data_IF_104252840668
#
_entry.id   IF_104252840668
#
_cell.length_a   1.000
_cell.length_b   1.000
_cell.length_c   1.000
_cell.angle_alpha   90.00
_cell.angle_beta   90.00
_cell.angle_gamma   90.00
#
_symmetry.space_group_name_H-M   'P 1'
#
loop_
_entity.id
_entity.type
_entity.pdbx_description
1 polymer ?
#
# COMPACT_ATOMS: atom_id res chain seq x y z
N UNK A 1 38.35 -69.47 14.97
CA UNK A 1 38.67 -68.09 15.31
C UNK A 1 37.88 -67.57 14.37
N UNK A 2 37.00 -66.84 14.42
CA UNK A 2 35.80 -65.95 13.84
C UNK A 2 36.10 -64.84 14.13
N UNK A 3 36.46 -64.03 13.17
CA UNK A 3 37.00 -62.49 13.34
C UNK A 3 35.78 -61.92 13.08
N UNK A 4 34.87 -61.29 13.95
CA UNK A 4 34.10 -60.47 14.02
C UNK A 4 34.47 -58.70 13.29
N UNK A 5 33.67 -58.43 11.78
CA UNK A 5 34.00 -57.01 11.57
C UNK A 5 33.18 -56.55 11.90
N UNK A 6 33.40 -55.55 12.67
CA UNK A 6 32.37 -54.26 13.22
C UNK A 6 32.10 -53.73 11.99
N UNK A 7 30.88 -53.47 11.31
CA UNK A 7 30.67 -52.46 10.44
C UNK A 7 30.13 -50.96 11.14
N UNK A 8 30.66 -50.30 11.35
CA UNK A 8 31.04 -48.96 11.48
C UNK A 8 29.45 -48.05 10.70
N UNK A 9 28.27 -48.20 11.22
CA UNK A 9 27.09 -47.60 10.56
C UNK A 9 27.41 -45.83 10.84
N UNK A 10 27.78 -44.63 10.36
CA UNK A 10 28.13 -43.49 9.78
C UNK A 10 26.57 -42.72 9.63
N UNK A 11 26.00 -42.08 10.33
CA UNK A 11 25.03 -41.36 10.40
C UNK A 11 25.30 -40.17 9.68
N UNK A 12 24.85 -40.54 8.29
CA UNK A 12 25.21 -38.95 7.63
C UNK A 12 23.77 -37.96 7.74
N UNK A 13 23.88 -37.19 8.78
CA UNK A 13 23.64 -36.10 9.14
C UNK A 13 23.00 -35.37 8.53
N UNK A 14 22.12 -34.73 7.33
CA UNK A 14 22.17 -34.10 6.04
C UNK A 14 21.11 -33.08 7.20
N UNK A 15 22.33 -32.05 7.31
CA UNK A 15 21.73 -30.63 7.72
C UNK A 15 20.78 -30.05 7.03
N UNK A 16 19.77 -30.33 6.49
CA UNK A 16 18.95 -29.41 5.90
C UNK A 16 19.09 -27.89 6.38
N UNK A 17 19.25 -27.17 5.35
CA UNK A 17 19.62 -25.91 5.82
C UNK A 17 18.01 -25.52 4.99
N UNK A 18 17.00 -25.35 5.50
CA UNK A 18 15.39 -24.76 5.61
C UNK A 18 16.06 -23.29 5.72
N UNK A 19 16.38 -22.45 4.32
CA UNK A 19 16.33 -20.80 4.21
C UNK A 19 14.54 -21.06 4.10
N UNK A 20 14.11 -20.01 5.62
CA UNK A 20 13.10 -19.55 5.78
C UNK A 20 13.00 -18.47 4.67
N UNK A 21 12.81 -18.42 4.00
CA UNK A 21 12.95 -16.97 3.01
C UNK A 21 11.75 -16.09 3.39
N UNK A 22 12.34 -15.37 4.67
CA UNK A 22 11.51 -14.18 5.29
C UNK A 22 10.51 -13.22 3.79
N UNK A 23 8.96 -14.15 3.68
CA UNK A 23 8.60 -13.16 3.06
C UNK A 23 8.95 -11.49 3.33
N UNK A 24 9.18 -10.38 2.56
CA UNK A 24 9.12 -9.73 2.91
C UNK A 24 7.72 -8.28 2.84
N UNK A 25 7.18 -7.99 3.74
CA UNK A 25 6.35 -7.66 3.87
C UNK A 25 5.91 -6.17 3.08
N UNK A 26 4.85 -6.15 2.75
CA UNK A 26 4.50 -4.36 2.15
C UNK A 26 4.85 -3.93 3.12
N UNK A 27 5.52 -2.28 2.80
CA UNK A 27 5.51 -0.99 3.73
C UNK A 27 4.86 -0.04 3.25
N UNK A 28 5.00 1.17 4.19
CA UNK A 28 4.29 2.45 3.26
C UNK A 28 5.91 3.30 3.72
N UNK A 29 6.71 3.80 2.82
CA UNK A 29 7.49 4.87 2.24
C UNK A 29 6.98 6.42 2.60
N UNK A 30 7.21 7.23 3.23
CA UNK A 30 6.71 8.17 3.71
C UNK A 30 5.90 8.21 5.20
N UNK A 31 4.93 8.88 5.55
CA UNK A 31 4.58 10.19 4.72
C UNK A 31 5.66 11.24 5.00
N UNK A 32 5.94 11.80 3.45
CA UNK A 32 6.84 13.19 3.27
C UNK A 32 6.11 14.22 3.20
N UNK A 33 6.37 15.30 4.30
CA UNK A 33 5.24 15.84 4.76
C UNK A 33 5.76 17.45 4.72
N UNK A 34 5.48 18.24 3.28
CA UNK A 34 6.10 19.58 2.92
C UNK A 34 5.02 20.88 3.20
N UNK A 35 5.18 21.97 3.49
CA UNK A 35 4.25 22.60 3.46
C UNK A 35 5.08 23.84 2.22
N UNK A 36 3.87 24.18 1.31
CA UNK A 36 4.45 24.87 0.14
C UNK A 36 3.18 25.50 0.21
N UNK A 37 3.21 26.96 -0.07
CA UNK A 37 2.15 28.08 -0.51
C UNK A 37 1.40 27.57 0.58
N UNK A 38 1.28 27.83 1.96
CA UNK A 38 0.45 27.32 3.17
C UNK A 38 -0.18 26.13 2.74
N UNK A 39 -0.23 25.29 1.79
CA UNK A 39 -0.40 23.55 1.98
C UNK A 39 0.45 22.87 2.62
N UNK A 40 -0.78 21.98 3.56
CA UNK A 40 -0.01 20.09 3.60
C UNK A 40 0.29 19.94 2.65
N UNK A 41 1.83 19.68 2.00
CA UNK A 41 1.75 18.24 1.04
C UNK A 41 2.18 17.12 1.15
N UNK A 42 1.65 16.37 0.86
CA UNK A 42 2.03 14.75 1.50
C UNK A 42 2.39 14.17 0.08
N UNK A 43 3.81 13.48 0.12
CA UNK A 43 4.09 12.16 -0.72
C UNK A 43 4.03 11.13 -0.08
N UNK A 44 3.70 9.88 -0.82
CA UNK A 44 4.01 8.49 -0.37
C UNK A 44 3.91 7.49 -1.41
N UNK A 45 4.25 6.24 -1.19
CA UNK A 45 4.74 5.04 -1.97
C UNK A 45 4.69 3.97 -1.16
N UNK A 46 4.47 3.03 -1.58
CA UNK A 46 4.02 1.51 -1.22
C UNK A 46 5.27 0.71 -2.01
N UNK A 47 5.85 0.25 -0.86
CA UNK A 47 7.30 -0.78 -1.07
C UNK A 47 7.25 -2.39 -0.64
N UNK A 48 7.76 -3.09 -1.24
CA UNK A 48 8.31 -4.71 -1.33
C UNK A 48 6.35 -5.25 -1.21
N UNK A 49 6.02 -4.72 -2.66
CA UNK A 49 4.57 -5.29 -3.02
C UNK A 49 4.70 -6.07 -4.00
N UNK A 50 5.44 -7.13 -4.09
CA UNK A 50 5.82 -8.57 -4.61
C UNK A 50 4.54 -9.51 -5.31
N UNK A 51 3.85 -9.59 -3.97
CA UNK A 51 2.59 -10.51 -3.92
C UNK A 51 1.67 -10.04 -4.75
N UNK A 52 1.53 -8.09 -4.72
CA UNK A 52 0.74 -7.48 -5.73
C UNK A 52 1.08 -7.43 -7.35
N UNK A 53 2.39 -7.15 -7.42
CA UNK A 53 2.95 -7.43 -9.03
C UNK A 53 2.96 -8.79 -9.40
N UNK A 54 3.10 -10.06 -8.95
CA UNK A 54 2.77 -11.00 -9.17
C UNK A 54 1.34 -10.93 -9.32
N UNK A 55 0.73 -11.02 -8.59
CA UNK A 55 -0.79 -11.22 -9.25
C UNK A 55 -1.45 -9.77 -9.84
N UNK A 56 -1.26 -9.25 -10.62
CA UNK A 56 -1.13 -8.09 -11.71
C UNK A 56 -0.62 -8.97 -12.49
N UNK A 57 0.55 -9.06 -12.46
CA UNK A 57 1.26 -9.68 -14.01
C UNK A 57 0.46 -11.28 -14.36
N UNK A 58 -0.41 -12.00 -13.34
CA UNK A 58 -1.02 -13.05 -13.57
C UNK A 58 -2.47 -12.72 -14.28
N UNK A 59 -2.56 -11.40 -14.47
CA UNK A 59 -3.94 -10.90 -14.91
C UNK A 59 -4.94 -10.54 -14.07
N UNK A 60 -4.41 -10.71 -12.49
CA UNK A 60 -5.67 -10.47 -11.25
C UNK A 60 -5.52 -8.47 -11.30
N UNK A 61 -7.06 -8.35 -11.35
CA UNK A 61 -6.96 -6.56 -11.57
C UNK A 61 -6.95 -6.33 -10.37
N UNK A 62 -6.27 -5.54 -9.82
CA UNK A 62 -5.88 -5.10 -8.48
C UNK A 62 -6.54 -3.33 -7.99
N UNK A 63 -7.60 -3.07 -7.48
CA UNK A 63 -7.97 -1.93 -6.50
C UNK A 63 -7.06 -1.36 -5.86
N UNK A 64 -6.41 -0.41 -5.32
CA UNK A 64 -5.26 0.21 -4.23
C UNK A 64 -5.85 1.62 -4.01
N UNK A 65 -6.03 1.77 -2.62
CA UNK A 65 -6.74 2.54 -2.25
C UNK A 65 -5.55 3.80 -1.48
N UNK A 66 -5.47 4.80 -1.63
CA UNK A 66 -4.72 5.94 -0.56
C UNK A 66 -5.63 6.37 0.14
N UNK A 67 -5.46 6.58 1.59
CA UNK A 67 -5.92 6.96 2.39
C UNK A 67 -5.59 8.06 3.51
N UNK A 68 -5.48 9.48 3.15
CA UNK A 68 -4.46 10.00 3.69
C UNK A 68 -4.98 11.13 4.91
N UNK A 69 -4.72 11.00 6.08
CA UNK A 69 -5.79 11.80 7.15
C UNK A 69 -4.40 12.40 7.69
N UNK A 70 -5.03 14.05 7.81
CA UNK A 70 -4.83 15.21 8.97
C UNK A 70 -5.46 14.64 10.53
N UNK A 71 -4.76 14.12 11.50
CA UNK A 71 -5.90 14.38 12.52
C UNK A 71 -5.06 15.62 13.77
N UNK A 72 -5.47 15.95 14.83
CA UNK A 72 -4.99 16.92 15.87
C UNK A 72 -4.47 15.87 16.69
N UNK A 73 -3.74 15.83 17.82
CA UNK A 73 -3.21 15.83 18.87
C UNK A 73 -4.17 16.10 19.82
N UNK A 74 -4.84 15.30 20.55
CA UNK A 74 -5.42 15.71 21.93
C UNK A 74 -4.87 14.81 23.21
N UNK A 75 -4.36 15.57 24.49
CA UNK A 75 -3.74 14.89 25.30
C UNK A 75 -4.71 13.99 25.79
N UNK A 76 -5.93 14.31 26.38
CA UNK A 76 -6.72 13.19 27.32
C UNK A 76 -8.11 12.69 26.58
N UNK A 77 -8.47 13.03 25.02
CA UNK A 77 -9.69 12.79 24.15
C UNK A 77 -8.96 11.94 23.01
N UNK A 78 -9.56 10.75 22.00
CA UNK A 78 -9.27 10.36 20.96
C UNK A 78 -9.31 11.47 20.28
N UNK A 79 -7.67 11.56 19.31
CA UNK A 79 -7.54 12.55 17.90
C UNK A 79 -8.75 12.59 17.26
N UNK A 80 -8.51 14.77 16.87
CA UNK A 80 -9.37 14.63 16.01
C UNK A 80 -9.24 14.67 14.65
N UNK A 81 -10.20 13.99 14.05
CA UNK A 81 -10.31 14.10 12.81
C UNK A 81 -10.55 15.64 12.39
N UNK A 82 -9.55 16.00 11.16
CA UNK A 82 -9.45 17.28 10.20
C UNK A 82 -9.75 17.46 9.23
N UNK A 83 -8.87 16.24 8.08
CA UNK A 83 -8.98 16.24 7.29
C UNK A 83 -8.56 15.03 6.34
N UNK A 84 -9.24 14.81 5.13
CA UNK A 84 -8.75 13.55 4.11
C UNK A 84 -8.42 14.07 3.06
N UNK A 85 -7.82 12.85 2.42
CA UNK A 85 -7.98 12.69 1.15
C UNK A 85 -7.80 10.46 0.59
N UNK A 86 -8.70 11.14 -0.36
CA UNK A 86 -8.78 9.61 -0.72
C UNK A 86 -8.88 9.59 -2.13
N UNK A 87 -7.16 8.32 -2.55
CA UNK A 87 -7.06 8.37 -3.65
C UNK A 87 -7.05 6.87 -4.53
N UNK A 88 -8.23 6.45 -5.27
CA UNK A 88 -8.56 5.26 -5.70
C UNK A 88 -7.76 5.04 -6.92
N UNK A 89 -7.12 3.99 -6.89
CA UNK A 89 -5.94 3.04 -8.34
C UNK A 89 -6.50 2.05 -8.81
N UNK A 90 -6.98 1.87 -10.13
CA UNK A 90 -7.53 0.42 -10.32
C UNK A 90 -6.07 0.48 -11.72
N UNK A 91 -5.80 -1.25 -11.67
CA UNK A 91 -5.08 -1.10 -12.61
C UNK A 91 -5.55 -3.31 -13.23
N UNK A 92 -5.63 -3.25 -14.21
CA UNK A 92 -6.01 -4.60 -15.17
C UNK A 92 -4.95 -4.78 -16.07
N UNK A 93 -4.44 -5.89 -16.23
CA UNK A 93 -3.92 -6.45 -17.57
C UNK A 93 -4.94 -6.93 -18.85
N UNK A 94 -4.95 -6.36 -19.85
CA UNK A 94 -5.95 -6.97 -21.06
C UNK A 94 -4.96 -7.88 -22.12
N UNK A 95 -5.53 -8.39 -21.88
CA UNK A 95 -4.42 -10.15 -22.92
C UNK A 95 -4.93 -9.69 -24.23
N UNK A 96 -6.22 -8.55 -24.78
CA UNK A 96 -6.11 -8.81 -25.85
C UNK A 96 -5.11 -8.18 -26.65
N UNK A 97 -5.03 -6.87 -25.86
CA UNK A 97 -4.03 -5.58 -26.04
C UNK A 97 -2.99 -5.71 -25.81
N UNK A 98 -2.54 -6.70 -25.14
CA UNK A 98 -1.01 -6.54 -24.84
C UNK A 98 -0.43 -5.57 -23.72
N UNK A 99 -1.46 -4.74 -23.36
CA UNK A 99 -1.08 -4.18 -22.61
C UNK A 99 -1.67 -3.97 -21.05
N UNK A 100 -0.93 -3.28 -19.95
CA UNK A 100 -1.63 -2.99 -18.68
C UNK A 100 -2.97 -1.06 -18.74
N UNK A 101 -4.07 -1.47 -18.29
CA UNK A 101 -4.91 -0.22 -18.21
C UNK A 101 -4.91 -0.02 -16.75
N UNK A 102 -4.58 1.38 -16.46
CA UNK A 102 -4.69 1.99 -15.33
C UNK A 102 -5.96 3.12 -15.15
N UNK A 103 -6.37 3.26 -13.94
CA UNK A 103 -7.44 4.67 -13.69
C UNK A 103 -6.81 4.52 -12.12
N UNK A 104 -6.71 6.23 -11.96
CA UNK A 104 -6.69 6.92 -10.91
C UNK A 104 -7.98 7.68 -10.64
N UNK A 105 -8.78 7.49 -9.40
CA UNK A 105 -9.76 9.02 -9.12
C UNK A 105 -9.53 9.06 -8.01
N UNK A 106 -9.45 10.65 -7.48
CA UNK A 106 -8.87 11.53 -5.95
C UNK A 106 -10.22 11.73 -5.99
N UNK A 107 -11.55 11.75 -6.00
CA UNK A 107 -13.00 12.04 -5.36
C UNK A 107 -13.55 13.17 -6.86
N UNK A 108 -12.68 13.61 -6.96
CA UNK A 108 -13.24 14.98 -8.39
C UNK A 108 -12.52 14.73 -9.79
N UNK A 109 -11.09 14.45 -10.27
CA UNK A 109 -10.75 14.10 -11.11
C UNK A 109 -10.49 12.44 -11.78
N UNK A 110 -10.83 12.10 -12.35
CA UNK A 110 -10.16 10.87 -13.10
C UNK A 110 -9.71 10.86 -14.29
N UNK A 111 -8.28 9.92 -14.05
CA UNK A 111 -7.32 10.10 -14.90
C UNK A 111 -7.08 8.33 -15.25
N UNK A 112 -7.25 8.03 -16.77
CA UNK A 112 -6.70 7.03 -17.58
C UNK A 112 -5.39 6.83 -18.20
N UNK A 113 -4.84 5.48 -17.98
CA UNK A 113 -3.17 5.38 -18.62
C UNK A 113 -3.58 3.91 -19.15
N UNK A 114 -2.75 3.84 -20.22
CA UNK A 114 -2.54 2.88 -20.90
C UNK A 114 -0.75 2.57 -20.66
N UNK A 115 -0.53 1.18 -20.27
CA UNK A 115 1.26 0.95 -20.50
C UNK A 115 1.75 -0.82 -20.99
N UNK A 116 2.71 -0.43 -21.95
CA UNK A 116 3.24 -1.57 -22.57
C UNK A 116 3.70 -2.49 -21.84
N UNK A 117 4.38 -2.12 -20.91
CA UNK A 117 5.38 -2.77 -20.02
C UNK A 117 4.94 -2.59 -18.36
N UNK A 118 5.14 -3.35 -17.54
CA UNK A 118 5.10 -3.31 -16.12
C UNK A 118 5.75 -2.42 -15.58
N UNK A 119 7.36 -2.08 -15.90
CA UNK A 119 8.12 -1.01 -14.92
C UNK A 119 7.43 0.62 -15.31
N UNK A 120 7.04 0.69 -16.07
CA UNK A 120 6.11 2.12 -16.32
C UNK A 120 4.79 2.44 -15.43
N UNK A 121 4.42 0.96 -15.44
CA UNK A 121 3.17 1.33 -14.35
C UNK A 121 3.66 1.18 -12.98
N UNK A 122 5.02 0.55 -12.67
CA UNK A 122 4.85 0.51 -11.01
C UNK A 122 4.42 1.20 -10.34
N UNK A 123 5.72 2.97 -10.79
CA UNK A 123 5.86 3.44 -9.83
C UNK A 123 4.63 4.51 -9.89
N UNK A 124 3.60 4.49 -11.30
CA UNK A 124 2.48 5.45 -11.34
C UNK A 124 1.52 4.45 -10.19
N UNK A 125 1.17 3.47 -10.29
CA UNK A 125 0.51 2.95 -9.27
C UNK A 125 0.48 2.39 -7.98
N UNK A 126 1.86 2.55 -7.61
CA UNK A 126 2.15 2.35 -5.60
C UNK A 126 2.86 4.19 -5.18
N UNK A 127 2.71 4.89 -6.00
CA UNK A 127 3.14 6.43 -5.60
C UNK A 127 2.15 7.24 -5.84
N UNK A 128 1.98 8.23 -4.79
CA UNK A 128 1.19 9.17 -4.77
C UNK A 128 2.12 10.36 -4.20
N UNK A 129 1.97 11.52 -5.21
CA UNK A 129 3.03 12.94 -4.41
C UNK A 129 1.85 14.12 -4.93
N UNK A 130 2.04 14.77 -3.89
CA UNK A 130 1.80 16.20 -3.47
C UNK A 130 0.12 16.01 -3.84
N UNK A 131 -0.01 15.23 -2.39
CA UNK A 131 -1.40 15.16 -2.01
C UNK A 131 -1.56 16.47 -1.54
N UNK A 132 -2.68 17.58 -1.75
CA UNK A 132 -3.02 18.75 -0.86
C UNK A 132 -3.95 18.21 -0.18
N UNK A 133 -3.39 18.30 1.11
CA UNK A 133 -4.11 17.93 2.27
C UNK A 133 -5.41 18.53 2.92
N UNK A 134 -4.00 19.68 3.56
CA UNK A 134 -5.17 20.97 4.12
C UNK A 134 -4.46 22.57 3.62
N UNK A 135 -5.16 23.11 4.08
CA UNK A 135 -4.13 24.70 4.27
C UNK A 135 -4.17 25.23 5.58
N UNK A 136 -2.87 25.59 5.99
CA UNK A 136 -2.77 26.02 7.59
C UNK A 136 -2.98 26.86 7.95
N UNK A 137 -3.89 28.00 7.29
CA UNK A 137 -4.41 29.17 7.81
C UNK A 137 -5.76 28.71 7.79
N UNK A 138 -6.65 27.63 7.59
CA UNK A 138 -7.65 27.15 8.18
C UNK A 138 -7.62 26.05 9.69
N UNK A 139 -6.49 25.78 9.73
CA UNK A 139 -6.13 25.08 10.98
C UNK A 139 -5.54 25.89 12.55
N UNK A 140 -6.30 25.74 13.79
CA UNK A 140 -5.69 26.33 14.62
C UNK A 140 -4.65 25.06 15.01
N UNK A 141 -3.91 26.70 16.10
CA UNK A 141 -2.27 26.60 16.47
C UNK A 141 -2.18 24.77 17.61
N UNK A 142 -1.58 24.26 16.83
CA UNK A 142 -1.65 22.43 17.98
C UNK A 142 -0.44 21.90 16.78
N UNK A 143 -0.65 20.90 17.66
CA UNK A 143 0.25 19.42 17.12
C UNK A 143 -0.84 18.55 16.18
N UNK A 144 0.16 18.06 15.25
CA UNK A 144 -0.43 17.68 14.28
C UNK A 144 -0.06 16.53 13.86
N UNK A 145 -0.40 15.45 13.17
CA UNK A 145 0.14 13.99 12.58
C UNK A 145 -0.64 13.56 11.77
N UNK A 146 0.09 13.02 10.36
CA UNK A 146 -0.60 12.23 9.17
C UNK A 146 -0.61 10.40 9.99
N UNK A 147 -1.99 10.09 9.37
CA UNK A 147 -1.81 8.55 9.09
C UNK A 147 -2.40 8.51 7.84
N UNK A 148 -1.87 7.37 7.36
CA UNK A 148 -1.73 6.64 6.06
C UNK A 148 -2.69 5.63 6.31
N UNK A 149 -3.36 5.26 5.20
CA UNK A 149 -3.82 3.98 5.06
C UNK A 149 -3.71 3.34 4.07
N UNK A 150 -3.18 1.96 3.77
CA UNK A 150 -2.92 1.78 2.17
C UNK A 150 -4.20 0.41 2.01
N UNK A 151 -5.20 0.51 1.17
CA UNK A 151 -5.65 -0.99 0.88
C UNK A 151 -5.50 -1.30 -0.37
N UNK A 152 -5.31 -2.97 -0.62
CA UNK A 152 -5.53 -3.10 -2.13
C UNK A 152 -6.96 -4.69 -1.75
N UNK A 153 -7.28 -4.07 -2.80
CA UNK A 153 -8.80 -5.38 -3.17
C UNK A 153 -8.77 -6.30 -4.62
N UNK A 154 -8.20 -7.18 -4.54
CA UNK A 154 -8.68 -7.56 -6.26
C UNK A 154 -10.07 -7.62 -7.02
N UNK A 155 -10.12 -7.08 -7.91
CA UNK A 155 -11.44 -7.09 -8.97
C UNK A 155 -11.59 -8.82 -9.44
N UNK A 156 -12.28 -9.20 -8.68
CA UNK A 156 -12.32 -10.49 -9.35
C UNK A 156 -14.17 -10.11 -9.87
N UNK A 157 -14.11 -10.58 -11.16
CA UNK A 157 -15.61 -10.92 -11.59
C UNK A 157 -16.39 -12.24 -11.44
N UNK A 158 -16.94 -12.06 -10.03
CA UNK A 158 -17.50 -13.23 -9.48
C UNK A 158 -18.67 -13.47 -10.92
N UNK A 159 -18.79 -14.75 -10.60
CA UNK A 159 -19.69 -15.40 -11.18
C UNK A 159 -21.28 -15.25 -10.75
N UNK A 160 -21.97 -14.99 -11.65
CA UNK A 160 -23.13 -14.63 -10.50
C UNK A 160 -23.91 -14.91 -9.81
N UNK A 161 -23.74 -16.43 -9.36
CA UNK A 161 -23.82 -17.05 -8.04
C UNK A 161 -23.22 -16.27 -6.68
N UNK A 162 -22.12 -15.64 -7.05
CA UNK A 162 -21.21 -15.26 -5.83
C UNK A 162 -21.67 -13.76 -5.74
N UNK A 163 -22.85 -13.44 -5.99
CA UNK A 163 -22.77 -12.01 -6.33
C UNK A 163 -24.16 -12.05 -4.50
N UNK A 164 -24.57 -12.60 -4.73
CA UNK A 164 -25.33 -12.83 -3.12
C UNK A 164 -24.58 -12.99 -1.86
N UNK A 165 -23.13 -13.64 -1.58
CA UNK A 165 -22.50 -14.10 -0.91
C UNK A 165 -21.41 -13.09 -0.27
N UNK A 166 -21.36 -11.59 -1.43
CA UNK A 166 -20.12 -11.00 -0.46
C UNK A 166 -20.64 -9.40 -1.21
N UNK A 167 -21.24 -9.44 0.18
CA UNK A 167 -22.02 -7.63 -0.21
C UNK A 167 -20.74 -6.68 0.82
N UNK A 168 -19.85 -7.49 1.47
CA UNK A 168 -18.22 -6.76 1.77
C UNK A 168 -17.25 -7.05 0.73
N UNK A 169 -16.76 -6.31 0.14
CA UNK A 169 -15.61 -6.62 -1.10
C UNK A 169 -14.50 -7.04 0.22
N UNK A 170 -13.49 -8.22 -0.31
CA UNK A 170 -12.83 -8.40 0.78
C UNK A 170 -11.77 -7.34 0.31
N UNK A 171 -10.88 -7.10 1.11
CA UNK A 171 -9.68 -6.11 1.13
C UNK A 171 -8.31 -7.60 1.85
N UNK A 172 -7.92 -7.43 0.51
CA UNK A 172 -6.47 -8.55 0.37
C UNK A 172 -5.39 -8.34 1.24
N UNK A 173 -5.46 -6.63 1.68
CA UNK A 173 -4.26 -6.31 2.15
C UNK A 173 -4.70 -4.90 2.78
N UNK A 174 -4.31 -4.68 4.29
CA UNK A 174 -4.33 -2.94 4.68
C UNK A 174 -2.94 -2.73 5.45
N UNK A 175 -2.72 -1.91 5.23
CA UNK A 175 -1.18 -0.97 6.05
C UNK A 175 -1.51 0.21 6.39
N UNK A 176 -1.02 0.62 8.10
CA UNK A 176 -1.12 1.17 8.48
C UNK A 176 0.31 2.15 8.43
N UNK A 177 0.76 3.75 8.96
CA UNK A 177 1.67 4.36 8.48
C UNK A 177 1.08 5.59 9.39
N UNK A 178 1.64 5.88 10.36
CA UNK A 178 1.86 7.69 11.30
C UNK A 178 2.79 8.29 11.01
N UNK A 179 2.76 9.42 10.54
CA UNK A 179 4.54 10.08 10.66
C UNK A 179 4.10 10.61 12.22
N UNK A 180 5.34 11.14 12.25
CA UNK A 180 5.67 12.26 13.63
C UNK A 180 4.82 13.32 14.24
N UNK A 181 4.82 13.32 14.97
CA UNK A 181 4.08 15.07 15.23
C UNK A 181 4.68 16.17 14.72
N UNK A 182 4.17 16.96 13.99
CA UNK A 182 4.47 18.41 13.75
C UNK A 182 3.42 19.84 14.41
N UNK A 183 3.96 20.52 14.77
CA UNK A 183 3.50 21.53 14.99
C UNK A 183 3.11 22.87 14.32
N UNK A 184 2.04 23.52 14.09
CA UNK A 184 1.43 24.25 13.26
C UNK A 184 1.37 25.58 14.59
N UNK A 185 1.59 26.88 13.89
CA UNK A 185 1.95 28.06 13.82
C UNK A 185 0.73 28.95 13.52
N UNK A 186 1.15 30.28 14.39
CA UNK A 186 0.45 31.58 13.90
C UNK A 186 1.16 31.80 12.79
N UNK A 187 2.67 31.78 13.05
CA UNK A 187 3.71 32.50 12.21
C UNK A 187 4.61 31.38 10.93
N UNK A 188 3.86 30.50 11.10
CA UNK A 188 4.44 29.97 9.10
C UNK A 188 3.14 29.80 8.34
#
# INVERSE_FOLDING_TARGET
MIKKTSLLFLPCFILLNLSIAAAIKPHIFGPDIKIIDKNIIVNISLANVSELETAINSGVGKEIIFTVELLRVWPFWPDEFVASKKIKKIIHYDNLRDQYQASSFDGFKRAEKQFKDYYNIRNWIFTENGIILANIRELEPDNYYIRVVIESKSLEHLPVIGMLMHLVPEVDMTIVKESSDFYIGDDQ
#
